data_IF_393458473814
#
_entry.id   IF_393458473814
#
_cell.length_a   1.000
_cell.length_b   1.000
_cell.length_c   1.000
_cell.angle_alpha   90.00
_cell.angle_beta   90.00
_cell.angle_gamma   90.00
#
_symmetry.space_group_name_H-M   'P 1'
#
loop_
_entity.id
_entity.type
_entity.pdbx_description
1 polymer ?
#
# COMPACT_ATOMS: atom_id res chain seq x y z
N UNK A 1 -43.91 45.14 36.99
CA UNK A 1 -43.22 43.75 36.60
C UNK A 1 -41.60 44.08 35.84
N UNK A 2 -40.83 43.96 36.36
CA UNK A 2 -39.20 44.42 35.42
C UNK A 2 -38.85 43.13 34.57
N UNK A 3 -38.26 43.48 33.49
CA UNK A 3 -37.74 42.14 32.67
C UNK A 3 -36.80 42.15 33.13
N UNK A 4 -36.31 40.85 32.86
CA UNK A 4 -34.95 40.19 33.29
C UNK A 4 -33.76 40.07 32.26
N UNK A 5 -32.62 40.69 32.65
CA UNK A 5 -31.74 40.88 32.43
C UNK A 5 -31.30 39.50 31.50
N UNK A 6 -30.50 39.43 30.11
CA UNK A 6 -29.64 37.78 29.70
C UNK A 6 -28.33 37.93 30.32
N UNK A 7 -28.40 37.05 30.75
CA UNK A 7 -26.91 36.45 31.67
C UNK A 7 -25.86 36.39 30.43
N UNK A 8 -24.46 36.98 31.48
CA UNK A 8 -23.41 37.22 30.45
C UNK A 8 -22.37 36.26 30.51
N UNK A 9 -22.31 35.26 29.49
CA UNK A 9 -21.25 34.19 29.15
C UNK A 9 -20.06 35.02 29.38
N UNK A 10 -18.87 34.67 30.27
CA UNK A 10 -17.57 35.02 30.10
C UNK A 10 -16.74 34.46 28.81
N UNK A 11 -15.62 35.12 28.35
CA UNK A 11 -14.99 34.74 27.21
C UNK A 11 -13.96 33.45 27.23
N UNK A 12 -14.04 32.67 26.40
CA UNK A 12 -12.94 31.81 26.47
C UNK A 12 -12.19 32.30 25.75
N UNK A 13 -11.06 32.29 26.76
CA UNK A 13 -9.63 32.83 26.87
C UNK A 13 -8.66 31.71 26.12
N UNK A 14 -8.80 32.12 24.67
CA UNK A 14 -7.94 31.10 23.66
C UNK A 14 -6.95 31.07 23.77
N UNK A 15 -5.75 30.51 24.51
CA UNK A 15 -4.30 30.80 24.23
C UNK A 15 -3.99 29.12 24.01
N UNK A 16 -4.55 28.97 22.61
CA UNK A 16 -3.27 27.84 22.38
C UNK A 16 -2.09 28.25 22.24
N UNK A 17 -1.22 28.16 23.54
CA UNK A 17 0.11 27.86 23.51
C UNK A 17 0.70 26.75 22.16
N UNK A 18 1.45 27.39 21.54
CA UNK A 18 2.28 26.42 20.27
C UNK A 18 2.75 25.48 21.03
N UNK A 19 3.07 24.22 20.82
CA UNK A 19 3.58 22.76 21.22
C UNK A 19 5.37 23.27 21.17
N UNK A 20 5.96 23.54 22.61
CA UNK A 20 7.41 23.74 22.63
C UNK A 20 7.94 22.99 21.62
N UNK A 21 9.03 23.50 21.04
CA UNK A 21 10.01 22.64 20.34
C UNK A 21 10.61 21.69 21.18
N UNK A 22 10.68 20.24 20.62
CA UNK A 22 11.04 19.19 21.20
C UNK A 22 12.40 19.34 21.19
N UNK A 23 13.28 18.77 21.74
CA UNK A 23 14.61 18.79 22.49
C UNK A 23 15.32 17.80 21.42
N UNK A 24 16.39 18.12 20.35
CA UNK A 24 16.55 17.12 19.60
C UNK A 24 17.78 16.12 20.25
N UNK A 25 16.97 14.97 20.50
CA UNK A 25 17.61 14.01 20.88
C UNK A 25 16.79 12.52 21.42
N UNK A 26 15.65 12.46 20.32
CA UNK A 26 15.14 11.25 20.00
C UNK A 26 15.44 10.61 18.97
N UNK A 27 16.21 10.15 17.95
CA UNK A 27 16.46 9.75 16.81
C UNK A 27 15.58 8.51 16.99
N UNK A 28 14.29 8.64 16.26
CA UNK A 28 13.36 7.74 16.24
C UNK A 28 14.09 7.01 14.90
N UNK A 29 14.21 5.49 14.86
CA UNK A 29 14.76 4.80 14.40
C UNK A 29 13.79 4.64 12.85
N UNK A 30 12.73 4.56 13.01
CA UNK A 30 11.46 4.72 12.25
C UNK A 30 10.13 5.21 12.50
N UNK A 31 8.89 5.48 11.39
CA UNK A 31 8.14 5.44 12.10
C UNK A 31 6.79 4.61 11.05
N UNK A 32 6.41 4.18 11.77
CA UNK A 32 5.37 3.49 10.99
C UNK A 32 4.11 3.34 11.78
N UNK A 33 2.83 3.49 10.86
CA UNK A 33 1.53 3.71 10.29
C UNK A 33 1.03 1.96 11.19
N UNK A 34 0.42 2.90 12.19
CA UNK A 34 -0.87 1.94 13.08
C UNK A 34 -1.93 1.29 11.82
N UNK A 35 -2.68 1.95 11.25
CA UNK A 35 -3.79 1.94 10.10
C UNK A 35 -4.15 2.29 9.31
N UNK A 36 -4.85 2.24 8.15
CA UNK A 36 -5.24 3.01 6.97
C UNK A 36 -6.23 3.66 7.49
N UNK A 37 -7.05 4.28 6.20
CA UNK A 37 -8.07 4.98 6.55
C UNK A 37 -8.65 5.53 5.35
N UNK A 38 -8.94 6.99 4.98
CA UNK A 38 -9.52 7.31 3.61
C UNK A 38 -9.03 8.99 3.61
N UNK A 39 -8.83 9.48 4.84
CA UNK A 39 -8.60 10.95 5.25
C UNK A 39 -6.91 11.56 4.58
N UNK A 40 -6.33 10.58 4.57
CA UNK A 40 -4.90 11.01 4.70
C UNK A 40 -4.47 11.89 3.95
N UNK A 41 -5.05 12.09 2.14
CA UNK A 41 -4.77 13.50 1.47
C UNK A 41 -5.05 14.65 2.20
N UNK A 42 -6.33 14.78 2.82
CA UNK A 42 -6.01 15.87 3.43
C UNK A 42 -4.92 16.28 4.41
N UNK A 43 -4.52 16.01 4.71
CA UNK A 43 -2.95 15.71 6.14
C UNK A 43 -2.16 16.53 4.97
N UNK A 44 -1.48 16.04 3.33
CA UNK A 44 -0.76 16.20 2.88
C UNK A 44 0.21 17.44 2.58
N UNK A 45 -1.09 18.88 2.34
CA UNK A 45 -0.85 20.16 2.43
C UNK A 45 -0.23 20.78 3.57
N UNK A 46 -0.20 20.14 4.83
CA UNK A 46 0.13 20.72 6.13
C UNK A 46 1.18 20.01 6.25
N UNK A 47 1.70 19.07 5.93
CA UNK A 47 3.37 18.60 6.03
C UNK A 47 4.09 19.44 5.25
N UNK A 48 5.54 19.92 6.19
CA UNK A 48 6.34 20.95 6.08
C UNK A 48 7.89 19.93 5.18
N UNK A 49 7.45 20.21 3.81
CA UNK A 49 8.33 19.31 3.08
C UNK A 49 9.69 19.71 3.33
N UNK A 50 10.58 20.63 3.81
CA UNK A 50 12.12 21.04 3.97
C UNK A 50 11.96 20.47 5.27
N UNK A 51 11.25 20.34 6.03
CA UNK A 51 11.81 19.67 7.01
C UNK A 51 11.87 18.06 7.32
N UNK A 52 10.58 17.72 6.70
CA UNK A 52 10.75 16.10 6.43
C UNK A 52 12.19 15.72 5.23
N UNK A 53 12.27 16.55 4.53
CA UNK A 53 13.67 16.27 3.69
C UNK A 53 14.71 16.43 4.46
N UNK A 54 15.24 17.10 5.62
CA UNK A 54 16.19 17.28 6.20
C UNK A 54 16.66 16.30 7.34
N UNK A 55 15.40 15.83 7.69
CA UNK A 55 15.63 14.85 8.62
C UNK A 55 14.84 13.58 8.31
N UNK A 56 15.06 12.79 7.22
CA UNK A 56 14.64 11.80 6.95
C UNK A 56 14.02 10.87 7.59
N UNK A 57 13.10 9.70 7.66
CA UNK A 57 13.37 9.02 8.75
C UNK A 57 12.24 7.21 7.87
N UNK A 58 12.75 6.08 8.00
CA UNK A 58 12.06 5.32 7.66
C UNK A 58 10.65 4.94 8.13
N UNK A 59 9.68 5.36 6.63
CA UNK A 59 8.54 5.45 7.16
C UNK A 59 7.71 3.90 6.45
N UNK A 60 7.05 3.05 7.23
CA UNK A 60 6.22 2.17 6.65
C UNK A 60 4.74 2.56 6.85
N UNK A 61 4.09 1.87 5.94
CA UNK A 61 2.48 2.26 6.00
C UNK A 61 1.77 1.51 4.68
N UNK A 62 0.61 1.09 4.66
CA UNK A 62 -0.11 0.56 3.66
C UNK A 62 -1.71 1.04 3.42
N UNK A 63 -2.73 1.01 2.30
CA UNK A 63 -3.95 1.14 2.49
C UNK A 63 -3.51 3.27 2.46
N UNK A 64 -4.57 3.53 3.06
CA UNK A 64 -4.73 4.94 2.85
C UNK A 64 -3.22 6.06 3.13
N UNK A 65 -2.44 5.15 3.82
CA UNK A 65 -0.69 5.61 3.74
C UNK A 65 -0.19 5.57 2.37
N UNK A 66 -0.42 4.77 1.45
CA UNK A 66 -0.27 5.32 -0.02
C UNK A 66 -0.27 6.90 -0.25
N UNK A 67 -1.08 7.78 0.26
CA UNK A 67 -0.75 8.80 0.35
C UNK A 67 0.35 9.46 0.40
N UNK A 68 1.03 9.08 2.00
CA UNK A 68 2.37 9.83 2.28
C UNK A 68 3.29 8.93 1.85
N UNK A 69 3.11 7.72 0.93
CA UNK A 69 4.27 6.92 0.17
C UNK A 69 4.54 7.55 -0.79
N UNK A 70 3.44 8.11 -1.50
CA UNK A 70 3.62 8.94 -2.65
C UNK A 70 4.12 10.47 -2.40
N UNK A 71 4.16 11.19 -0.93
CA UNK A 71 4.41 12.36 -0.94
C UNK A 71 6.08 12.31 -0.40
N UNK A 72 5.85 11.14 -0.17
CA UNK A 72 8.02 11.03 0.48
C UNK A 72 8.69 10.40 -0.78
N UNK A 73 7.89 9.80 -1.46
CA UNK A 73 8.72 9.62 -3.36
C UNK A 73 9.17 11.11 -3.70
N UNK A 74 8.05 11.80 -4.08
CA UNK A 74 8.30 13.28 -4.58
C UNK A 74 9.28 14.15 -3.81
N UNK A 75 9.65 14.13 -2.57
CA UNK A 75 11.07 14.36 -1.84
C UNK A 75 12.30 14.06 -1.62
N UNK A 76 12.23 12.38 -2.74
CA UNK A 76 13.42 11.77 -3.22
C UNK A 76 13.43 10.36 -1.89
N UNK A 77 12.54 10.40 -0.84
CA UNK A 77 12.76 9.89 0.52
C UNK A 77 12.53 8.36 -0.34
N UNK A 78 12.98 7.19 0.21
CA UNK A 78 12.58 5.89 0.00
C UNK A 78 11.79 5.75 1.12
N UNK A 79 10.55 5.46 1.28
CA UNK A 79 9.39 4.59 1.97
C UNK A 79 8.94 3.46 1.73
N UNK A 80 8.24 2.47 2.57
CA UNK A 80 8.62 1.60 2.53
C UNK A 80 6.53 0.79 2.62
N UNK A 81 5.97 0.29 1.51
CA UNK A 81 4.99 -1.12 1.48
C UNK A 81 4.60 -1.94 2.28
N UNK A 82 3.82 -2.12 3.43
CA UNK A 82 3.64 -3.41 3.88
C UNK A 82 4.18 -2.87 5.63
N UNK A 83 3.70 -3.86 6.24
CA UNK A 83 4.20 -4.25 7.59
C UNK A 83 3.23 -3.26 8.59
N UNK A 84 1.83 -3.17 8.33
CA UNK A 84 1.04 -2.44 9.20
C UNK A 84 0.96 -3.30 10.82
N UNK A 85 0.86 -2.46 11.32
CA UNK A 85 1.18 -2.42 12.89
C UNK A 85 0.28 -3.43 13.57
N UNK A 86 -0.84 -3.01 13.22
CA UNK A 86 -2.36 -3.88 13.70
C UNK A 86 -2.26 -5.37 13.39
N UNK A 87 -1.91 -5.46 12.21
CA UNK A 87 -2.60 -6.69 11.04
C UNK A 87 -1.60 -7.41 11.45
N UNK A 88 -0.45 -7.20 10.73
CA UNK A 88 0.70 -8.24 10.34
C UNK A 88 1.85 -8.06 11.50
N UNK A 89 2.25 -6.98 12.08
CA UNK A 89 2.95 -7.14 13.01
C UNK A 89 2.39 -7.36 14.26
N UNK A 90 0.97 -6.77 14.72
CA UNK A 90 0.30 -7.19 15.49
C UNK A 90 -0.68 -9.03 15.35
N UNK A 91 -0.29 -9.69 14.21
CA UNK A 91 -1.32 -10.53 14.59
C UNK A 91 -1.45 -11.76 14.94
N UNK A 92 -2.41 -11.95 15.28
CA UNK A 92 -2.30 -13.12 16.71
C UNK A 92 -1.95 -14.30 16.76
N UNK A 93 -1.03 -14.84 17.72
CA UNK A 93 -0.33 -15.89 17.65
C UNK A 93 1.11 -15.79 17.76
N UNK A 94 1.10 -15.50 16.34
CA UNK A 94 3.19 -15.13 16.19
C UNK A 94 3.00 -14.19 14.75
N UNK A 95 3.95 -13.62 14.65
CA UNK A 95 3.87 -13.04 13.43
C UNK A 95 4.53 -14.18 12.35
N UNK A 96 3.66 -13.76 11.50
CA UNK A 96 4.42 -14.65 10.07
C UNK A 96 5.83 -14.20 9.70
N UNK A 97 6.63 -15.51 9.57
CA UNK A 97 7.98 -16.16 9.11
C UNK A 97 8.33 -14.48 8.19
N UNK A 98 7.52 -15.02 6.84
CA UNK A 98 8.14 -14.32 6.15
C UNK A 98 7.81 -12.93 5.99
N UNK A 99 6.51 -12.58 7.00
CA UNK A 99 6.68 -11.29 7.17
C UNK A 99 8.28 -10.28 7.95
N UNK A 100 7.89 -11.23 9.03
CA UNK A 100 9.43 -10.99 9.63
C UNK A 100 10.83 -10.63 9.28
N UNK A 101 11.28 -11.62 8.36
CA UNK A 101 11.75 -12.04 7.39
C UNK A 101 12.04 -10.66 6.16
N UNK A 102 11.04 -10.42 5.92
CA UNK A 102 11.13 -8.77 4.77
C UNK A 102 11.35 -7.67 5.75
N UNK A 103 10.64 -7.51 6.87
CA UNK A 103 10.71 -6.48 7.95
C UNK A 103 12.29 -6.25 8.43
N UNK A 104 13.02 -7.57 8.66
CA UNK A 104 14.26 -7.54 9.17
C UNK A 104 14.67 -6.83 7.82
N UNK A 105 14.26 -7.65 6.92
CA UNK A 105 15.58 -7.04 5.50
C UNK A 105 15.82 -5.75 5.37
N UNK A 106 14.50 -5.13 5.71
CA UNK A 106 13.80 -3.69 5.03
C UNK A 106 14.83 -2.64 6.10
N UNK A 107 14.75 -3.31 8.01
CA UNK A 107 15.50 -2.16 8.68
C UNK A 107 17.01 -2.64 8.95
N UNK A 108 17.26 -3.51 8.06
CA UNK A 108 18.66 -3.87 8.38
C UNK A 108 19.43 -4.60 7.81
N UNK A 109 19.06 -4.41 6.24
CA UNK A 109 20.22 -5.05 5.14
C UNK A 109 19.97 -3.68 3.79
N UNK A 110 21.05 -3.57 3.39
CA UNK A 110 21.26 -2.96 2.18
C UNK A 110 21.46 -3.37 1.01
N UNK A 111 21.52 -4.77 0.79
CA UNK A 111 21.84 -4.96 -0.39
C UNK A 111 20.11 -5.71 -1.05
N UNK A 112 20.41 -6.27 -1.95
CA UNK A 112 19.31 -6.96 -3.07
C UNK A 112 18.49 -8.14 -1.87
N UNK A 113 17.34 -8.20 -1.41
CA UNK A 113 16.62 -9.10 -1.20
C UNK A 113 15.32 -9.95 -1.76
N UNK A 114 15.09 -11.13 -2.29
CA UNK A 114 14.31 -12.12 -3.56
C UNK A 114 13.04 -11.99 -2.54
N UNK A 115 12.20 -11.59 -3.05
CA UNK A 115 11.11 -12.08 -2.60
C UNK A 115 10.55 -13.37 -2.89
N UNK A 116 9.84 -14.06 -2.18
CA UNK A 116 9.16 -15.94 -2.07
C UNK A 116 8.02 -15.57 -2.04
N UNK A 117 7.46 -16.13 -3.10
CA UNK A 117 5.66 -16.25 -2.74
C UNK A 117 5.88 -17.27 -1.69
N UNK A 118 4.31 -16.97 -0.76
CA UNK A 118 3.62 -17.55 0.26
C UNK A 118 3.75 -18.95 -0.50
N UNK A 119 3.76 -19.92 0.36
CA UNK A 119 2.66 -21.31 0.57
C UNK A 119 1.58 -21.24 0.82
N UNK A 120 0.93 -20.43 1.82
CA UNK A 120 -0.39 -20.23 2.68
C UNK A 120 -0.67 -18.75 2.65
N UNK A 121 -1.70 -18.68 2.65
CA UNK A 121 -2.20 -16.83 2.87
C UNK A 121 -3.58 -16.82 3.50
N UNK A 122 -3.87 -15.90 4.01
CA UNK A 122 -5.46 -15.86 4.48
C UNK A 122 -5.93 -14.18 4.04
N UNK A 123 -7.19 -14.59 3.50
CA UNK A 123 -7.81 -12.95 3.23
C UNK A 123 -8.93 -12.25 4.37
N UNK A 124 -9.38 -13.18 5.26
CA UNK A 124 -10.19 -13.23 6.44
C UNK A 124 -9.74 -12.30 7.54
N UNK A 125 -10.63 -11.63 8.02
CA UNK A 125 -10.47 -11.03 9.15
C UNK A 125 -10.38 -12.03 10.35
N UNK A 126 -10.48 -11.07 11.32
CA UNK A 126 -10.57 -11.57 12.90
C UNK A 126 -11.71 -10.55 13.27
N UNK A 127 -12.64 -11.24 14.36
CA UNK A 127 -13.37 -9.93 15.04
C UNK A 127 -12.26 -9.64 16.46
N UNK A 128 -12.04 -8.45 16.46
CA UNK A 128 -11.32 -7.67 17.03
C UNK A 128 -11.74 -7.54 18.58
N UNK A 129 -13.60 -7.78 19.09
CA UNK A 129 -14.32 -7.96 20.43
C UNK A 129 -14.22 -8.89 20.37
N UNK A 130 -13.48 -10.43 19.72
CA UNK A 130 -13.76 -11.83 20.06
C UNK A 130 -12.25 -11.99 21.00
N UNK A 131 -11.94 -11.80 22.19
CA UNK A 131 -10.51 -12.25 22.52
C UNK A 131 -10.13 -13.47 22.09
N UNK A 132 -10.88 -14.82 21.96
CA UNK A 132 -10.28 -16.04 21.55
C UNK A 132 -9.67 -16.36 20.36
N UNK A 133 -9.97 -14.62 19.36
CA UNK A 133 -9.43 -14.87 18.15
C UNK A 133 -7.76 -14.70 18.26
N UNK A 134 -7.11 -13.80 19.30
CA UNK A 134 -5.85 -13.98 20.14
C UNK A 134 -4.98 -14.51 19.93
N UNK A 135 -5.40 -16.25 20.41
CA UNK A 135 -5.13 -17.08 21.49
C UNK A 135 -4.26 -18.26 20.53
N UNK A 136 -4.98 -17.86 19.28
CA UNK A 136 -5.12 -19.11 18.28
C UNK A 136 -4.17 -18.76 16.93
N UNK A 137 -3.45 -19.33 15.93
CA UNK A 137 -2.99 -19.38 14.79
C UNK A 137 -4.10 -18.89 13.92
N UNK A 138 -4.42 -17.81 12.42
CA UNK A 138 -5.62 -17.68 12.13
C UNK A 138 -5.06 -18.74 10.59
N UNK A 139 -6.98 -19.13 10.55
CA UNK A 139 -7.17 -20.06 9.67
C UNK A 139 -6.46 -19.45 8.20
N UNK A 140 -5.93 -19.85 7.43
CA UNK A 140 -4.93 -20.05 6.67
C UNK A 140 -5.49 -21.19 4.86
N UNK A 141 -5.40 -20.42 3.35
CA UNK A 141 -5.60 -21.71 2.49
C UNK A 141 -3.99 -21.67 1.78
N UNK A 142 -3.91 -22.99 1.25
CA UNK A 142 -2.84 -23.01 0.51
C UNK A 142 -2.81 -22.32 -0.92
N UNK A 143 -1.58 -21.76 -1.59
CA UNK A 143 -1.69 -21.05 -2.12
C UNK A 143 -0.65 -21.72 -3.57
N UNK A 144 -0.51 -21.95 -5.23
CA UNK A 144 0.54 -22.24 -5.80
C UNK A 144 0.88 -21.21 -6.09
N UNK A 145 1.65 -20.04 -5.57
CA UNK A 145 2.50 -19.00 -5.98
C UNK A 145 2.01 -18.08 -6.64
N UNK A 146 2.72 -17.17 -7.29
CA UNK A 146 2.41 -15.86 -8.67
C UNK A 146 1.81 -16.70 -9.65
N UNK A 147 1.27 -15.70 -9.96
CA UNK A 147 1.16 -15.95 -11.93
C UNK A 147 1.59 -15.16 -12.38
N UNK A 148 2.33 -15.67 -13.70
CA UNK A 148 2.82 -14.45 -14.30
C UNK A 148 2.47 -14.26 -15.74
N UNK A 149 2.48 -13.47 -16.33
CA UNK A 149 1.72 -13.09 -17.56
C UNK A 149 3.10 -12.18 -18.46
N UNK A 150 3.31 -13.05 -19.96
CA UNK A 150 4.42 -12.19 -20.44
C UNK A 150 5.71 -12.18 -19.63
N UNK A 151 5.85 -13.45 -18.93
CA UNK A 151 7.42 -13.56 -18.05
C UNK A 151 8.93 -13.60 -19.19
N UNK A 152 8.99 -12.86 -20.56
CA UNK A 152 10.03 -12.90 -21.00
C UNK A 152 11.24 -11.75 -20.98
N UNK A 153 10.64 -10.91 -20.37
CA UNK A 153 11.19 -9.88 -19.63
C UNK A 153 12.26 -9.63 -18.50
N UNK A 154 13.21 -9.21 -18.84
CA UNK A 154 14.18 -8.53 -17.53
C UNK A 154 13.61 -6.59 -17.20
N UNK A 155 13.32 -6.77 -16.35
CA UNK A 155 12.86 -5.22 -15.88
C UNK A 155 13.29 -5.01 -14.78
N UNK A 156 14.34 -3.63 -14.28
CA UNK A 156 15.01 -3.07 -13.82
C UNK A 156 14.57 -1.42 -13.27
N UNK A 157 13.60 -1.23 -12.11
CA UNK A 157 13.30 0.00 -12.06
C UNK A 157 12.95 0.29 -10.55
N UNK A 158 12.75 1.51 -10.33
CA UNK A 158 12.14 2.11 -8.81
C UNK A 158 10.87 1.80 -8.87
N UNK A 159 10.16 1.27 -7.80
CA UNK A 159 8.97 1.07 -7.52
C UNK A 159 7.99 2.13 -6.91
N UNK A 160 6.59 2.24 -7.60
CA UNK A 160 5.80 3.27 -7.74
C UNK A 160 4.23 2.50 -7.75
N UNK A 161 3.66 3.51 -6.99
CA UNK A 161 2.60 2.71 -6.51
C UNK A 161 1.31 2.48 -5.27
N UNK A 162 1.44 1.45 -4.68
CA UNK A 162 0.57 1.67 -3.85
C UNK A 162 -1.39 0.85 -3.82
N UNK A 163 -2.15 1.37 -2.63
CA UNK A 163 -3.66 1.29 -2.90
C UNK A 163 -3.69 2.38 -4.17
N UNK A 164 -4.80 1.23 -5.00
CA UNK A 164 -5.40 1.38 -6.28
C UNK A 164 -6.44 2.28 -5.90
N UNK A 165 -7.09 2.51 -5.01
CA UNK A 165 -8.53 3.27 -4.98
C UNK A 165 -7.73 4.90 -4.28
N UNK A 166 -6.78 5.04 -3.29
CA UNK A 166 -6.26 6.02 -2.88
C UNK A 166 -5.28 6.65 -4.08
N UNK A 167 -5.11 6.37 -5.20
CA UNK A 167 -4.14 6.59 -6.15
C UNK A 167 -5.10 7.39 -6.94
N UNK A 168 -6.30 6.45 -7.08
CA UNK A 168 -7.81 6.96 -8.20
C UNK A 168 -7.84 8.53 -7.29
N UNK A 169 -7.76 8.35 -5.98
CA UNK A 169 -8.28 9.71 -5.31
C UNK A 169 -7.03 10.89 -5.86
N UNK A 170 -6.22 10.63 -5.17
CA UNK A 170 -4.63 11.47 -5.78
C UNK A 170 -4.69 11.65 -7.38
N UNK A 171 -5.03 10.98 -8.35
CA UNK A 171 -5.49 11.06 -9.64
C UNK A 171 -6.52 11.89 -9.75
N UNK A 172 -7.94 12.06 -8.83
CA UNK A 172 -8.72 12.74 -8.86
C UNK A 172 -8.52 14.28 -8.40
N UNK A 173 -8.10 14.61 -7.35
CA UNK A 173 -7.45 15.81 -6.84
C UNK A 173 -6.51 16.55 -7.51
N UNK A 174 -5.83 15.71 -8.32
CA UNK A 174 -4.61 16.50 -9.04
C UNK A 174 -3.29 16.71 -8.28
N UNK A 175 -3.21 15.83 -6.98
CA UNK A 175 -2.51 15.92 -5.93
C UNK A 175 -1.10 14.69 -5.97
N UNK A 176 0.05 15.03 -5.84
CA UNK A 176 1.32 14.03 -5.25
C UNK A 176 1.33 12.91 -6.92
N UNK A 177 0.43 13.20 -7.54
CA UNK A 177 1.04 12.83 -8.96
C UNK A 177 1.14 13.16 -10.09
N UNK A 178 2.37 13.05 -10.68
CA UNK A 178 2.65 13.88 -11.95
C UNK A 178 2.23 14.14 -12.97
N UNK A 179 2.11 15.58 -13.74
CA UNK A 179 1.00 15.59 -14.06
C UNK A 179 1.88 15.12 -15.81
N UNK A 180 3.04 15.44 -15.85
CA UNK A 180 4.18 14.27 -17.27
C UNK A 180 4.55 12.64 -16.53
N UNK A 181 3.84 11.89 -16.92
CA UNK A 181 3.76 10.80 -16.92
C UNK A 181 5.33 9.90 -17.19
N UNK A 182 6.23 10.67 -17.73
CA UNK A 182 7.47 10.39 -18.50
C UNK A 182 8.80 10.50 -16.95
N UNK A 183 8.60 10.98 -15.72
CA UNK A 183 8.91 10.87 -14.74
C UNK A 183 9.03 9.23 -13.89
N UNK A 184 8.22 8.84 -14.68
CA UNK A 184 7.95 7.34 -13.86
C UNK A 184 8.22 6.00 -15.24
N UNK A 185 9.17 6.69 -16.30
CA UNK A 185 9.43 6.03 -17.74
C UNK A 185 10.79 4.58 -16.92
N UNK A 186 10.35 3.29 -17.17
CA UNK A 186 10.96 2.37 -16.95
C UNK A 186 11.15 1.83 -15.26
N UNK A 187 9.87 2.55 -14.55
CA UNK A 187 9.43 2.15 -13.47
C UNK A 187 9.20 0.33 -13.13
N UNK A 188 8.91 0.05 -11.89
CA UNK A 188 7.70 -0.96 -11.26
C UNK A 188 6.92 -0.68 -11.32
N UNK A 189 5.70 -0.66 -11.67
CA UNK A 189 4.02 -1.02 -10.91
C UNK A 189 3.90 -1.78 -9.82
N UNK A 190 3.53 -1.14 -8.62
CA UNK A 190 3.09 -2.10 -8.37
C UNK A 190 1.36 -1.53 -7.08
N UNK A 191 0.49 -2.85 -7.33
CA UNK A 191 -0.55 -2.01 -7.23
C UNK A 191 -1.06 -2.98 -6.56
N UNK A 192 -2.45 -3.06 -4.96
CA UNK A 192 -3.35 -3.52 -4.58
C UNK A 192 -4.40 -2.98 -4.15
N UNK A 193 -5.23 -3.81 -3.73
CA UNK A 193 -6.88 -3.41 -3.36
C UNK A 193 -7.08 -3.65 -2.44
N UNK A 194 -7.89 -3.08 -1.44
CA UNK A 194 -8.22 -2.78 -0.14
C UNK A 194 -9.43 -3.83 0.15
N UNK A 195 -9.90 -3.90 1.20
CA UNK A 195 -10.88 -4.57 2.01
C UNK A 195 -12.52 -3.93 1.65
N UNK A 196 -12.38 -2.96 0.91
CA UNK A 196 -13.31 -2.41 0.40
C UNK A 196 -14.02 -3.38 -0.81
N UNK A 197 -13.11 -4.16 -1.41
CA UNK A 197 -13.24 -5.52 -2.71
C UNK A 197 -13.94 -4.74 -3.85
N UNK A 198 -13.13 -3.46 -4.08
CA UNK A 198 -14.00 -2.62 -5.44
C UNK A 198 -14.04 -3.61 -6.51
N UNK A 199 -15.19 -4.12 -7.37
CA UNK A 199 -15.22 -4.66 -8.38
C UNK A 199 -15.01 -4.55 -9.67
N UNK A 200 -14.25 -6.19 -10.41
CA UNK A 200 -13.19 -6.09 -11.80
C UNK A 200 -13.64 -4.89 -12.64
N UNK A 201 -14.58 -4.41 -12.59
CA UNK A 201 -15.41 -3.12 -13.64
C UNK A 201 -14.71 -2.04 -12.94
N UNK A 202 -14.45 -1.24 -11.68
CA UNK A 202 -13.84 -0.59 -11.15
C UNK A 202 -12.38 -0.29 -11.29
N UNK A 203 -12.07 -1.27 -10.70
CA UNK A 203 -10.21 -1.58 -11.09
C UNK A 203 -10.18 -1.54 -12.52
N UNK A 204 -10.65 -2.17 -13.44
CA UNK A 204 -10.37 -1.84 -14.69
C UNK A 204 -10.79 0.03 -15.06
N UNK A 205 -11.57 1.09 -14.42
CA UNK A 205 -11.77 2.15 -15.08
C UNK A 205 -10.74 2.99 -13.96
N UNK A 206 -10.29 2.69 -13.23
CA UNK A 206 -9.55 3.33 -12.50
C UNK A 206 -8.12 2.75 -13.50
N UNK A 207 -7.35 1.77 -14.02
CA UNK A 207 -6.80 1.44 -14.85
C UNK A 207 -6.72 2.08 -16.07
N UNK A 208 -7.93 1.74 -16.20
CA UNK A 208 -8.02 2.80 -17.84
C UNK A 208 -7.85 4.36 -17.86
N UNK A 209 -8.13 4.71 -16.55
CA UNK A 209 -8.27 6.45 -16.83
C UNK A 209 -6.34 6.83 -16.37
N UNK A 210 -5.41 5.47 -16.06
CA UNK A 210 -4.30 5.67 -16.06
C UNK A 210 -4.09 5.78 -16.92
N UNK A 211 -4.18 4.62 -17.96
CA UNK A 211 -4.25 4.20 -19.13
C UNK A 211 -4.18 5.81 -20.15
N UNK A 212 -5.50 6.43 -19.66
CA UNK A 212 -5.42 7.59 -20.67
C UNK A 212 -4.55 8.92 -20.08
N UNK A 213 -3.81 9.05 -19.08
CA UNK A 213 -3.28 9.15 -18.85
C UNK A 213 -1.39 9.15 -19.40
N UNK A 214 -1.47 8.14 -19.65
CA UNK A 214 -0.94 8.00 -20.48
C UNK A 214 0.53 7.01 -19.32
N UNK A 215 0.14 6.93 -17.91
CA UNK A 215 0.71 6.48 -16.84
C UNK A 215 1.06 5.12 -16.81
N UNK A 216 0.16 4.26 -17.62
CA UNK A 216 0.68 2.49 -17.47
C UNK A 216 1.19 2.63 -18.26
N UNK A 217 1.79 2.48 -19.16
CA UNK A 217 2.12 2.60 -20.72
C UNK A 217 4.06 3.08 -20.01
N UNK A 218 4.40 3.66 -19.00
CA UNK A 218 6.11 4.43 -18.87
C UNK A 218 6.31 2.96 -18.15
N UNK A 219 5.44 1.70 -17.05
CA UNK A 219 5.91 0.51 -16.48
C UNK A 219 5.81 -0.53 -17.46
N UNK A 220 7.37 -1.08 -17.63
CA UNK A 220 7.37 -2.49 -18.24
C UNK A 220 7.12 -3.48 -17.41
N UNK A 221 7.23 -3.30 -16.29
CA UNK A 221 6.51 -4.66 -15.05
C UNK A 221 5.41 -3.80 -14.15
N UNK A 222 4.70 -4.82 -14.01
CA UNK A 222 2.87 -4.65 -13.11
C UNK A 222 3.40 -6.10 -11.90
N UNK A 223 3.42 -5.52 -10.27
CA UNK A 223 3.21 -6.27 -9.64
C UNK A 223 1.82 -5.62 -9.03
N UNK A 224 1.24 -7.14 -8.94
CA UNK A 224 -0.44 -6.42 -8.23
C UNK A 224 -0.19 -7.37 -7.07
N UNK A 225 -0.91 -7.00 -5.81
CA UNK A 225 -1.01 -7.71 -4.82
C UNK A 225 -2.20 -8.39 -5.03
N UNK A 226 -1.86 -9.63 -3.77
CA UNK A 226 -3.35 -10.79 -3.70
C UNK A 226 -4.64 -9.91 -3.46
N UNK A 227 -5.61 -9.95 -4.21
CA UNK A 227 -7.02 -9.30 -3.63
C UNK A 227 -7.22 -10.06 -2.48
N UNK A 228 -7.66 -9.18 -1.95
CA UNK A 228 -8.86 -9.56 -0.42
C UNK A 228 -10.18 -9.77 -1.28
N UNK A 229 -10.51 -11.42 -0.65
CA UNK A 229 -11.90 -11.78 -1.77
C UNK A 229 -12.87 -12.06 -0.30
N UNK A 230 -12.55 -10.91 0.70
CA UNK A 230 -13.63 -11.30 2.03
C UNK A 230 -13.44 -9.93 2.65
N UNK A 231 -14.44 -9.82 3.08
CA UNK A 231 -15.06 -8.77 4.22
C UNK A 231 -15.75 -8.67 5.45
N UNK A 232 -16.15 -8.73 6.82
CA UNK A 232 -17.41 -8.56 7.19
C UNK A 232 -18.24 -8.28 6.36
N UNK A 233 -18.89 -6.85 5.92
CA UNK A 233 -19.70 -6.56 4.81
C UNK A 233 -20.30 -7.75 3.64
N UNK A 234 -18.75 -7.92 2.99
CA UNK A 234 -19.25 -9.47 2.33
C UNK A 234 -18.16 -10.49 2.20
N UNK A 235 -18.58 -11.01 3.08
CA UNK A 235 -18.29 -12.73 3.47
C UNK A 235 -18.10 -13.51 2.12
N UNK A 236 -17.88 -13.66 1.67
CA UNK A 236 -17.55 -14.22 0.45
C UNK A 236 -17.18 -16.04 0.70
N UNK A 237 -17.98 -17.09 0.22
CA UNK A 237 -17.85 -18.71 -0.15
C UNK A 237 -16.10 -18.70 -0.62
N UNK A 238 -15.96 -19.77 -1.40
CA UNK A 238 -14.44 -20.43 -1.90
C UNK A 238 -14.95 -20.02 -3.01
N UNK A 239 -15.86 -20.38 -3.60
CA UNK A 239 -16.43 -19.84 -5.57
C UNK A 239 -16.54 -18.66 -5.45
N UNK A 240 -17.04 -17.92 -4.58
CA UNK A 240 -17.27 -16.39 -5.06
C UNK A 240 -15.99 -15.65 -4.60
N UNK A 241 -14.94 -16.17 -3.83
CA UNK A 241 -13.18 -15.42 -3.63
C UNK A 241 -12.83 -16.39 -5.55
N UNK A 242 -12.65 -17.30 -5.37
CA UNK A 242 -12.20 -17.67 -6.69
C UNK A 242 -12.66 -16.41 -7.95
N UNK A 243 -14.13 -16.30 -7.94
CA UNK A 243 -14.71 -15.62 -9.31
C UNK A 243 -14.02 -14.40 -8.85
N UNK A 244 -13.83 -13.47 -7.64
CA UNK A 244 -14.17 -12.21 -7.85
C UNK A 244 -11.89 -12.08 -8.17
N UNK A 245 -11.32 -13.06 -7.85
CA UNK A 245 -9.75 -13.21 -7.62
C UNK A 245 -9.54 -12.80 -9.41
N UNK A 246 -10.51 -13.87 -10.20
CA UNK A 246 -10.59 -13.62 -11.27
C UNK A 246 -10.71 -13.06 -12.23
N UNK A 247 -11.42 -12.45 -11.96
CA UNK A 247 -12.28 -10.51 -11.95
C UNK A 247 -11.30 -9.39 -12.12
N UNK A 248 -10.90 -9.59 -10.63
CA UNK A 248 -9.54 -8.54 -10.56
C UNK A 248 -8.35 -8.63 -11.56
N UNK A 249 -7.97 -10.04 -11.75
CA UNK A 249 -7.16 -10.23 -12.74
C UNK A 249 -7.25 -9.99 -14.13
N UNK A 250 -8.66 -10.24 -14.50
CA UNK A 250 -9.20 -9.94 -16.08
C UNK A 250 -9.44 -8.58 -15.89
N UNK A 251 -10.06 -7.90 -15.27
CA UNK A 251 -9.43 -6.28 -15.29
C UNK A 251 -8.55 -5.58 -15.16
N UNK A 252 -7.22 -6.36 -15.17
CA UNK A 252 -5.92 -5.81 -14.86
C UNK A 252 -5.64 -6.28 -16.64
N UNK A 253 -5.49 -7.47 -16.72
CA UNK A 253 -4.92 -7.66 -18.32
C UNK A 253 -5.66 -6.94 -19.20
N UNK A 254 -7.45 -6.87 -18.86
CA UNK A 254 -7.97 -5.94 -20.22
C UNK A 254 -7.53 -4.91 -20.35
N UNK A 255 -7.04 -3.76 -18.98
CA UNK A 255 -6.55 -2.30 -19.50
C UNK A 255 -5.00 -2.92 -19.72
N UNK A 256 -4.00 -3.61 -19.28
CA UNK A 256 -2.84 -3.36 -20.32
C UNK A 256 -2.64 -3.57 -21.83
N UNK A 257 -3.76 -4.84 -21.92
CA UNK A 257 -4.16 -5.24 -23.39
C UNK A 257 -4.06 -4.13 -24.37
N UNK A 258 -4.93 -3.08 -23.81
CA UNK A 258 -5.05 -1.76 -23.92
C UNK A 258 -3.97 -0.78 -24.28
N UNK A 259 -3.13 -0.10 -23.27
CA UNK A 259 -2.95 1.13 -22.96
C UNK A 259 -1.13 0.62 -22.24
N UNK A 260 -0.64 -0.72 -22.18
CA UNK A 260 0.82 -1.30 -21.72
C UNK A 260 0.80 -2.38 -22.37
N UNK A 261 0.25 -2.89 -23.70
CA UNK A 261 0.25 -4.41 -24.01
C UNK A 261 1.96 -5.11 -23.78
N UNK A 262 2.31 -4.71 -23.83
CA UNK A 262 4.30 -4.99 -23.56
C UNK A 262 4.36 -5.37 -22.29
N UNK A 263 3.63 -5.16 -21.09
CA UNK A 263 3.97 -4.74 -19.25
C UNK A 263 4.18 -6.28 -19.15
N UNK A 264 5.00 -6.66 -18.52
CA UNK A 264 5.24 -8.00 -17.84
C UNK A 264 4.23 -7.77 -16.66
N UNK A 265 3.18 -8.81 -15.95
CA UNK A 265 2.53 -8.56 -15.08
C UNK A 265 2.85 -9.90 -14.04
N UNK A 266 2.88 -9.58 -12.87
CA UNK A 266 2.91 -10.54 -11.49
C UNK A 266 1.65 -10.37 -10.87
N UNK A 267 0.83 -11.46 -10.72
CA UNK A 267 -0.18 -11.18 -10.35
C UNK A 267 -0.45 -12.11 -8.54
N UNK A 268 -1.23 -11.98 -7.74
CA UNK A 268 -1.15 -12.41 -6.54
C UNK A 268 0.24 -12.57 -5.68
N UNK A 269 0.74 -11.47 -5.93
CA UNK A 269 2.27 -11.28 -4.93
C UNK A 269 1.80 -10.59 -3.56
N UNK A 270 2.29 -11.12 -2.35
CA UNK A 270 1.40 -11.26 -1.15
C UNK A 270 2.33 -10.01 -0.46
N UNK A 271 1.58 -8.79 -0.82
CA UNK A 271 1.34 -7.39 -0.26
C UNK A 271 0.38 -6.98 -0.22
N UNK A 272 -0.01 -5.98 0.04
CA UNK A 272 -1.73 -5.33 0.07
C UNK A 272 -2.74 -5.81 1.55
N UNK A 273 -3.71 -6.42 1.46
CA UNK A 273 -4.45 -6.13 2.38
C UNK A 273 -4.77 -7.85 2.74
N UNK A 274 -4.02 -8.86 2.40
CA UNK A 274 -3.47 -9.91 2.76
C UNK A 274 -2.89 -10.80 3.70
N UNK A 275 -2.56 -11.77 4.74
CA UNK A 275 -1.59 -12.22 5.30
C UNK A 275 -1.11 -13.36 4.57
N UNK A 276 0.22 -13.71 4.84
CA UNK A 276 1.58 -13.07 5.13
C UNK A 276 1.75 -11.57 3.98
N UNK A 277 2.42 -10.55 4.62
CA UNK A 277 2.65 -9.61 3.44
C UNK A 277 4.25 -9.36 3.51
N UNK A 278 4.41 -9.31 2.12
CA UNK A 278 5.70 -8.73 1.93
C UNK A 278 5.79 -7.06 2.32
N UNK A 279 7.25 -6.74 2.37
CA UNK A 279 7.48 -5.25 2.19
C UNK A 279 8.06 -5.16 0.50
N UNK A 280 7.23 -3.76 0.38
CA UNK A 280 7.99 -3.33 -1.14
C UNK A 280 8.34 -1.84 -0.77
N UNK A 281 9.93 -1.66 -1.21
CA UNK A 281 10.84 -0.05 -0.95
C UNK A 281 10.20 0.77 -2.21
N UNK A 282 9.16 1.80 -1.89
CA UNK A 282 8.41 2.72 -2.55
C UNK A 282 9.64 3.61 -3.17
N UNK A 283 9.66 3.83 -4.10
CA UNK A 283 11.29 4.20 -4.58
C UNK A 283 12.23 3.77 -5.18
N UNK A 284 12.50 2.64 -3.89
CA UNK A 284 13.75 1.40 -3.97
C UNK A 284 13.80 0.60 -5.32
N UNK A 285 15.14 0.14 -5.95
CA UNK A 285 15.40 -0.55 -6.62
C UNK A 285 14.30 -2.03 -6.51
N UNK A 286 13.99 -2.20 -7.72
CA UNK A 286 12.81 -3.67 -8.24
C UNK A 286 13.82 -4.41 -9.53
N UNK A 287 13.76 -5.83 -9.28
CA UNK A 287 14.36 -6.73 -10.56
C UNK A 287 13.30 -7.23 -10.36
N UNK A 288 12.77 -7.15 -11.97
CA UNK A 288 11.45 -8.38 -12.07
C UNK A 288 12.36 -9.18 -13.33
N UNK A 289 12.82 -10.48 -12.66
CA UNK A 289 13.30 -11.48 -14.20
C UNK A 289 12.01 -12.45 -14.25
N UNK A 290 11.25 -12.75 -15.42
CA UNK A 290 10.33 -13.22 -15.80
C UNK A 290 10.58 -14.61 -16.08
N UNK A 291 11.57 -14.49 -16.90
CA UNK A 291 12.45 -15.95 -17.36
C UNK A 291 13.05 -16.97 -16.24
N UNK A 292 13.12 -16.13 -14.88
CA UNK A 292 13.69 -16.76 -13.87
C UNK A 292 12.45 -16.76 -12.62
N UNK A 293 11.55 -16.14 -12.92
CA UNK A 293 10.50 -15.79 -12.07
C UNK A 293 10.92 -15.22 -10.65
N UNK A 294 11.86 -14.78 -10.61
CA UNK A 294 11.91 -14.12 -9.36
C UNK A 294 12.23 -12.85 -9.38
N UNK A 295 12.01 -12.04 -8.59
CA UNK A 295 11.88 -10.73 -8.11
C UNK A 295 12.89 -10.29 -7.02
N UNK A 296 13.73 -9.38 -7.11
CA UNK A 296 14.48 -9.10 -6.00
C UNK A 296 14.62 -7.34 -6.24
N UNK A 297 13.96 -7.12 -4.64
CA UNK A 297 14.26 -5.60 -4.20
C UNK A 297 15.57 -5.18 -3.56
N UNK A 298 15.54 -3.69 -3.66
CA UNK A 298 16.63 -3.34 -2.58
C UNK A 298 16.02 -2.57 -1.21
N UNK A 299 16.58 -2.62 -0.60
CA UNK A 299 15.85 -1.55 1.01
C UNK A 299 16.88 -0.36 0.89
#
# INVERSE_FOLDING_TARGET
MPLGQPSRTPPVSSAAQAPSRASPSVSMAGVQAEAGGDDQITVLPLLDRELIRADPKPFFGTSDNTNLLVFLHNLGIVAYHGACLMTELGRPYALHPMTADSVRAALFTSGPYELRPATRYRDTDRDWADPATFDREPDSQPVDGWIWHQPDQLVEGRAWGGNLEILSWLLMADREIARDPAVHEGGVLFLETSEEMPSGEEVFRILRNMGERGLLARFPALLMGRAKAWSFQQPNRAEEKLRYTAEQREAVLRALATYAPHTMAVFDVDFGHTDPQLVIPYGGRVSVNGSAQRITVTY
#
